data_IF_189708952213
#
_entry.id   IF_189708952213
#
_cell.length_a   1.000
_cell.length_b   1.000
_cell.length_c   1.000
_cell.angle_alpha   90.00
_cell.angle_beta   90.00
_cell.angle_gamma   90.00
#
_symmetry.space_group_name_H-M   'P 1'
#
loop_
_entity.id
_entity.type
_entity.pdbx_description
1 polymer ?
#
# COMPACT_ATOMS: atom_id res chain seq x y z
N UNK A 1 -3.48 -15.99 25.36
CA UNK A 1 -3.36 -14.38 25.65
C UNK A 1 -3.07 -13.35 24.42
N UNK A 2 -1.35 -13.55 23.97
CA UNK A 2 -0.58 -12.65 23.82
C UNK A 2 -1.09 -12.84 22.02
N UNK A 3 -0.87 -14.14 21.52
CA UNK A 3 -1.49 -14.28 20.00
C UNK A 3 -2.57 -13.74 19.33
N UNK A 4 -3.54 -13.58 20.48
CA UNK A 4 -4.96 -13.57 20.46
C UNK A 4 -4.81 -12.17 20.40
N UNK A 5 -4.67 -11.22 20.90
CA UNK A 5 -3.99 -9.51 20.90
C UNK A 5 -3.73 -9.15 19.96
N UNK A 6 -2.58 -9.92 19.08
CA UNK A 6 -2.25 -9.12 18.44
C UNK A 6 -3.03 -9.71 16.81
N UNK A 7 -3.61 -10.78 16.56
CA UNK A 7 -4.21 -11.06 15.73
C UNK A 7 -5.28 -10.17 15.83
N UNK A 8 -6.31 -9.62 16.58
CA UNK A 8 -7.25 -9.15 17.10
C UNK A 8 -6.62 -6.70 16.76
N UNK A 9 -5.77 -6.91 16.82
CA UNK A 9 -4.88 -5.88 16.94
C UNK A 9 -4.61 -5.53 15.08
N UNK A 10 -3.90 -6.69 14.66
CA UNK A 10 -3.67 -6.65 13.57
C UNK A 10 -5.10 -6.44 12.22
N UNK A 11 -6.44 -7.19 12.62
CA UNK A 11 -7.53 -7.31 12.05
C UNK A 11 -8.20 -5.79 12.37
N UNK A 12 -7.92 -5.09 13.51
CA UNK A 12 -8.32 -3.80 13.74
C UNK A 12 -7.65 -2.91 12.99
N UNK A 13 -6.38 -2.77 13.29
CA UNK A 13 -5.14 -1.94 12.38
C UNK A 13 -5.80 -1.86 10.65
N UNK A 14 -6.11 -3.40 9.87
CA UNK A 14 -6.21 -3.66 9.06
C UNK A 14 -7.66 -3.41 8.14
N UNK A 15 -8.64 -3.86 8.90
CA UNK A 15 -10.03 -3.25 9.13
C UNK A 15 -10.45 -2.13 9.17
N UNK A 16 -10.06 -1.39 10.20
CA UNK A 16 -10.69 0.26 10.80
C UNK A 16 -10.01 1.12 9.51
N UNK A 17 -8.43 1.16 8.62
CA UNK A 17 -8.76 2.23 7.81
C UNK A 17 -9.30 1.76 6.67
N UNK A 18 -10.20 1.07 6.36
CA UNK A 18 -10.70 0.18 4.87
C UNK A 18 -12.25 1.05 5.01
N UNK A 19 -13.00 0.07 6.11
CA UNK A 19 -14.41 0.22 6.40
C UNK A 19 -14.96 1.10 6.98
N UNK A 20 -15.89 1.59 6.66
CA UNK A 20 -17.00 2.71 7.07
C UNK A 20 -17.75 2.28 8.05
N UNK A 21 -17.36 3.04 9.63
CA UNK A 21 -18.55 3.18 10.47
C UNK A 21 -18.21 1.43 11.37
N UNK A 22 -17.03 0.94 11.38
CA UNK A 22 -17.10 -0.31 11.72
C UNK A 22 -17.01 -0.34 13.13
N UNK A 23 -17.49 -0.66 13.85
CA UNK A 23 -17.85 -0.94 15.34
C UNK A 23 -16.62 -1.74 16.01
N UNK A 24 -15.30 -1.56 16.11
CA UNK A 24 -14.13 -2.01 16.41
C UNK A 24 -14.30 -2.78 17.62
N UNK A 25 -14.98 -1.75 18.65
CA UNK A 25 -15.57 -2.57 20.14
C UNK A 25 -16.03 -3.86 19.92
N UNK A 26 -17.23 -4.10 19.44
CA UNK A 26 -18.30 -5.26 19.18
C UNK A 26 -17.69 -6.47 18.31
N UNK A 27 -16.51 -5.83 16.84
CA UNK A 27 -15.87 -6.87 16.49
C UNK A 27 -14.78 -7.52 17.08
N UNK A 28 -14.44 -6.77 17.86
CA UNK A 28 -13.20 -7.37 19.51
C UNK A 28 -13.69 -8.40 19.81
N UNK A 29 -14.96 -8.45 20.59
CA UNK A 29 -15.76 -9.10 21.25
C UNK A 29 -16.62 -10.36 20.32
N UNK A 30 -16.36 -10.41 19.54
CA UNK A 30 -17.43 -11.54 18.68
C UNK A 30 -15.83 -12.31 18.12
N UNK A 31 -14.90 -11.66 18.15
CA UNK A 31 -13.48 -12.56 17.33
C UNK A 31 -13.20 -12.77 18.62
N UNK A 32 -13.41 -12.41 19.82
CA UNK A 32 -12.62 -13.59 20.68
C UNK A 32 -13.36 -15.10 21.20
N UNK A 33 -14.46 -15.20 20.79
CA UNK A 33 -15.45 -16.25 20.10
C UNK A 33 -14.82 -17.25 19.04
N UNK A 34 -14.09 -16.61 18.24
CA UNK A 34 -13.39 -17.25 17.39
C UNK A 34 -14.14 -17.10 15.81
N UNK A 35 -15.68 -17.11 15.80
CA UNK A 35 -15.82 -16.78 14.33
C UNK A 35 -16.56 -15.35 14.37
N UNK A 36 -16.45 -14.50 13.37
CA UNK A 36 -17.44 -13.59 13.34
C UNK A 36 -17.46 -13.31 11.58
N UNK A 37 -19.06 -13.01 11.92
CA UNK A 37 -19.68 -12.58 10.00
C UNK A 37 -19.63 -10.78 10.41
N UNK A 38 -19.46 -9.68 8.97
CA UNK A 38 -20.15 -8.78 9.17
C UNK A 38 -20.55 -8.38 7.47
N UNK A 39 -21.47 -7.95 7.60
CA UNK A 39 -22.20 -7.95 6.33
C UNK A 39 -22.69 -6.88 5.93
N UNK A 40 -23.16 -6.33 4.81
CA UNK A 40 -22.99 -4.75 4.14
C UNK A 40 -22.08 -3.61 4.47
N UNK A 41 -20.65 -4.21 3.97
CA UNK A 41 -19.78 -3.52 4.95
C UNK A 41 -19.42 -2.22 3.50
N UNK A 42 -19.32 -0.95 3.64
CA UNK A 42 -18.87 -0.08 2.93
C UNK A 42 -17.70 0.06 3.08
N UNK A 43 -16.84 0.56 1.95
CA UNK A 43 -15.25 0.79 1.91
C UNK A 43 -15.31 2.42 1.74
N UNK A 44 -14.22 2.77 2.75
CA UNK A 44 -13.62 3.92 3.09
C UNK A 44 -13.64 4.97 1.47
N UNK A 45 -13.98 6.14 1.46
CA UNK A 45 -13.51 6.51 -0.32
C UNK A 45 -11.89 6.77 -0.16
N UNK A 46 -11.21 7.08 1.14
CA UNK A 46 -9.71 7.43 1.35
C UNK A 46 -8.71 5.76 1.34
N UNK A 47 -9.87 4.76 1.31
CA UNK A 47 -8.99 3.53 1.47
C UNK A 47 -8.17 3.32 0.19
N UNK A 48 -8.05 3.96 -0.66
CA UNK A 48 -6.60 3.61 -1.79
C UNK A 48 -5.95 4.48 -1.49
N UNK A 49 -5.92 6.14 -0.78
CA UNK A 49 -5.21 6.73 -1.00
C UNK A 49 -3.10 6.71 -0.25
N UNK A 50 -3.72 5.46 0.76
CA UNK A 50 -2.02 4.98 1.36
C UNK A 50 -1.06 4.51 0.11
N UNK A 51 -1.94 3.63 -0.95
CA UNK A 51 -1.06 3.48 -2.26
C UNK A 51 -0.07 4.44 -2.85
N UNK A 52 -0.32 5.80 -2.69
CA UNK A 52 -0.02 7.08 -3.69
C UNK A 52 -1.05 6.71 -4.86
N UNK A 53 -1.88 6.53 -5.22
CA UNK A 53 -2.14 6.17 -6.51
C UNK A 53 -3.56 7.28 -6.35
N UNK A 54 -3.63 8.06 -7.51
CA UNK A 54 -3.99 9.47 -7.85
C UNK A 54 -5.84 9.21 -8.12
N UNK A 55 -6.35 8.29 -7.01
CA UNK A 55 -8.07 7.88 -7.46
C UNK A 55 -8.61 7.77 -5.95
N UNK A 56 -9.74 8.35 -6.01
CA UNK A 56 -10.83 8.38 -4.88
C UNK A 56 -11.85 6.94 -5.17
N UNK A 57 -12.31 6.69 -4.03
CA UNK A 57 -13.39 5.59 -4.61
C UNK A 57 -15.03 6.14 -3.90
N UNK A 58 -15.18 5.46 -5.21
CA UNK A 58 -16.76 6.71 -5.37
C UNK A 58 -18.20 5.65 -4.45
N UNK A 59 -17.75 4.29 -4.61
CA UNK A 59 -18.76 3.35 -3.93
C UNK A 59 -17.94 2.15 -3.72
N UNK A 60 -17.65 1.47 -2.66
CA UNK A 60 -17.12 0.37 -2.12
C UNK A 60 -17.52 -0.44 -1.24
N UNK A 61 -18.43 -1.62 -1.55
CA UNK A 61 -19.08 -2.69 -1.10
C UNK A 61 -18.48 -3.84 -1.05
N UNK A 62 -18.53 -4.27 0.41
CA UNK A 62 -18.67 -5.52 0.79
C UNK A 62 -19.27 -6.09 1.30
N UNK A 63 -20.26 -7.33 0.21
CA UNK A 63 -21.43 -8.55 0.75
C UNK A 63 -21.26 -8.84 2.45
N UNK A 64 -20.23 -9.74 2.53
CA UNK A 64 -19.79 -10.49 3.71
C UNK A 64 -18.36 -11.08 3.92
N UNK A 65 -17.62 -10.58 5.09
CA UNK A 65 -17.03 -10.33 5.98
C UNK A 65 -16.68 -11.42 6.84
N UNK A 66 -16.52 -12.53 6.54
CA UNK A 66 -16.28 -13.76 7.58
C UNK A 66 -14.69 -14.29 7.99
N UNK A 67 -14.40 -13.98 9.38
CA UNK A 67 -13.80 -14.59 9.83
C UNK A 67 -13.47 -16.32 11.36
N UNK A 68 -12.77 -16.73 10.54
CA UNK A 68 -12.62 -18.53 11.18
C UNK A 68 -11.46 -19.01 11.86
N UNK A 69 -11.64 -18.62 12.83
CA UNK A 69 -9.91 -18.52 13.81
C UNK A 69 -10.51 -19.37 15.16
N UNK A 70 -9.77 -20.42 15.26
CA UNK A 70 -9.95 -21.65 16.06
C UNK A 70 -8.82 -21.51 17.24
N UNK A 71 -9.11 -20.76 17.86
CA UNK A 71 -8.48 -20.14 19.33
C UNK A 71 -7.50 -21.14 20.10
N UNK A 72 -8.23 -22.20 20.19
CA UNK A 72 -8.21 -23.46 20.96
C UNK A 72 -6.50 -24.19 19.95
N UNK A 73 -6.70 -23.81 19.12
CA UNK A 73 -5.62 -24.79 17.98
C UNK A 73 -5.43 -23.85 17.26
N UNK A 74 -4.76 -22.30 17.29
CA UNK A 74 -4.16 -21.62 16.68
C UNK A 74 -2.81 -22.22 15.93
N UNK A 75 -2.36 -22.73 16.25
CA UNK A 75 -0.73 -23.37 16.09
C UNK A 75 -0.60 -24.52 14.82
N UNK A 76 -2.01 -25.22 14.35
CA UNK A 76 -2.08 -26.54 13.61
C UNK A 76 -3.63 -26.20 12.96
N UNK A 77 -4.53 -25.08 12.98
CA UNK A 77 -5.08 -24.88 12.38
C UNK A 77 -5.45 -24.02 11.53
N UNK A 78 -5.91 -23.58 10.18
CA UNK A 78 -5.47 -22.41 9.30
C UNK A 78 -6.52 -21.26 10.24
N UNK A 79 -6.21 -20.13 10.10
CA UNK A 79 -7.01 -19.19 9.85
C UNK A 79 -7.49 -18.05 8.64
N UNK A 80 -9.14 -18.71 8.52
CA UNK A 80 -9.72 -18.56 7.02
C UNK A 80 -10.43 -17.40 7.34
N UNK A 81 -10.18 -16.33 6.55
CA UNK A 81 -10.91 -14.88 5.83
C UNK A 81 -11.65 -15.43 4.07
N UNK A 82 -12.91 -15.07 4.93
CA UNK A 82 -14.05 -15.70 3.82
C UNK A 82 -14.14 -13.62 3.26
N UNK A 83 -14.24 -13.66 2.08
CA UNK A 83 -15.05 -12.47 1.76
C UNK A 83 -16.08 -12.77 0.33
N UNK A 84 -17.08 -12.45 0.65
CA UNK A 84 -17.58 -11.84 -0.55
C UNK A 84 -18.60 -11.08 -1.37
N UNK A 85 -18.77 -10.99 -2.36
CA UNK A 85 -19.37 -9.61 -2.97
C UNK A 85 -18.17 -8.52 -2.65
N UNK A 86 -17.25 -8.47 -3.34
CA UNK A 86 -16.27 -7.49 -3.41
C UNK A 86 -15.96 -6.26 -4.61
N UNK A 87 -16.50 -5.30 -4.47
CA UNK A 87 -16.75 -4.39 -5.15
C UNK A 87 -16.74 -2.80 -5.21
N UNK A 88 -15.54 -2.79 -6.08
CA UNK A 88 -15.08 -1.10 -6.20
C UNK A 88 -15.35 -0.08 -7.42
N UNK A 89 -16.15 1.23 -7.64
CA UNK A 89 -15.55 1.89 -8.16
C UNK A 89 -15.08 2.86 -7.71
N UNK A 90 -14.03 3.51 -8.49
CA UNK A 90 -13.17 4.13 -8.47
C UNK A 90 -12.41 5.17 -9.85
N UNK A 91 -12.39 6.40 -9.47
CA UNK A 91 -13.00 7.66 -10.18
C UNK A 91 -11.20 8.16 -9.88
N UNK A 92 -10.65 9.34 -11.11
CA UNK A 92 -9.14 10.18 -11.03
C UNK A 92 -9.70 10.91 -10.02
N UNK A 93 -9.17 11.24 -8.95
CA UNK A 93 -8.67 12.31 -7.80
C UNK A 93 -8.33 13.48 -8.73
N UNK A 94 -9.00 14.19 -8.65
CA UNK A 94 -8.52 15.63 -9.18
C UNK A 94 -8.93 16.53 -8.22
N UNK A 95 -9.45 16.41 -6.73
CA UNK A 95 -8.83 17.53 -5.84
C UNK A 95 -8.17 16.95 -5.18
N UNK A 96 -6.90 17.44 -5.20
CA UNK A 96 -5.71 18.02 -4.56
C UNK A 96 -6.22 18.57 -2.99
N UNK A 97 -6.64 18.69 -2.65
CA UNK A 97 -7.01 19.94 -1.33
C UNK A 97 -5.36 20.12 -1.15
N UNK A 98 -4.84 21.07 -1.16
CA UNK A 98 -3.58 21.39 -0.55
C UNK A 98 -3.60 22.02 0.80
N UNK A 99 -3.48 21.04 1.90
CA UNK A 99 -3.37 21.49 2.68
C UNK A 99 -1.88 21.23 2.90
N UNK A 100 -1.05 22.20 3.32
CA UNK A 100 0.59 22.27 3.18
C UNK A 100 0.82 22.17 4.78
N UNK A 101 0.13 21.61 5.57
CA UNK A 101 0.51 20.60 6.87
C UNK A 101 0.53 19.32 7.28
N UNK A 102 -0.67 18.95 5.74
CA UNK A 102 -1.08 17.25 5.79
C UNK A 102 0.61 17.11 4.75
N UNK A 103 0.64 17.76 3.94
CA UNK A 103 1.78 17.69 3.12
C UNK A 103 3.39 17.46 3.37
N UNK A 104 3.56 18.53 4.44
CA UNK A 104 4.73 18.55 5.42
C UNK A 104 4.98 17.15 6.15
N UNK A 105 3.64 16.96 6.50
CA UNK A 105 3.32 15.50 7.55
C UNK A 105 4.30 14.45 6.64
N UNK A 106 3.33 14.69 5.27
CA UNK A 106 3.85 13.34 4.17
C UNK A 106 5.19 13.00 4.21
N UNK A 107 5.36 14.72 3.80
CA UNK A 107 7.05 14.56 3.64
C UNK A 107 7.63 14.15 4.74
N UNK A 108 7.76 14.87 5.86
CA UNK A 108 8.60 14.50 7.01
C UNK A 108 8.37 13.24 7.10
N UNK A 109 7.56 12.64 7.08
CA UNK A 109 6.71 10.92 7.24
C UNK A 109 7.68 10.08 6.50
N UNK A 110 7.36 10.47 4.64
CA UNK A 110 8.37 9.78 4.10
C UNK A 110 9.94 10.05 4.39
N UNK A 111 10.48 10.91 4.62
CA UNK A 111 11.78 11.42 4.79
C UNK A 111 12.40 10.32 5.84
N UNK A 112 11.39 10.72 7.24
CA UNK A 112 11.64 9.30 8.16
C UNK A 112 11.94 8.11 8.33
N UNK A 113 10.83 7.71 7.36
CA UNK A 113 11.01 6.50 6.63
C UNK A 113 12.06 5.92 6.00
N UNK A 114 12.86 7.09 5.49
CA UNK A 114 14.15 6.64 4.37
C UNK A 114 15.16 6.44 5.71
N UNK A 115 15.31 7.57 6.36
CA UNK A 115 15.98 7.38 7.64
C UNK A 115 16.11 6.41 8.08
N UNK A 116 14.95 5.44 8.55
CA UNK A 116 14.90 4.21 9.22
C UNK A 116 15.45 3.43 7.93
N UNK A 117 15.23 2.95 7.37
CA UNK A 117 15.33 2.20 6.15
C UNK A 117 16.78 1.80 6.11
N UNK A 118 17.59 3.09 5.64
CA UNK A 118 19.03 2.93 5.76
C UNK A 118 19.59 2.81 7.13
N UNK A 119 19.03 3.24 8.31
CA UNK A 119 19.32 2.63 9.76
C UNK A 119 19.31 0.95 9.88
N UNK A 120 18.45 0.23 9.63
CA UNK A 120 17.52 -0.94 9.33
C UNK A 120 18.71 -1.09 8.87
N UNK A 121 19.06 -1.60 7.58
CA UNK A 121 19.57 -1.76 6.54
C UNK A 121 21.20 -1.72 7.35
N UNK A 122 21.84 -0.98 7.86
CA UNK A 122 22.70 -0.45 8.30
C UNK A 122 22.86 -1.82 9.48
N UNK A 123 22.12 -1.89 10.27
CA UNK A 123 22.11 -2.48 11.61
C UNK A 123 22.42 -3.93 10.76
N UNK A 124 21.33 -4.46 10.25
CA UNK A 124 21.22 -5.95 9.36
C UNK A 124 22.89 -6.22 8.38
N UNK A 125 23.44 -4.94 8.23
CA UNK A 125 24.84 -5.22 7.81
C UNK A 125 26.21 -5.28 8.83
N UNK A 126 25.69 -4.70 9.32
CA UNK A 126 26.91 -4.80 11.07
C UNK A 126 26.83 -6.07 11.99
N UNK A 127 25.12 -6.31 12.26
CA UNK A 127 24.70 -7.84 12.96
C UNK A 127 24.89 -9.18 11.72
N UNK A 128 25.21 -8.50 10.55
CA UNK A 128 25.34 -9.57 9.54
C UNK A 128 27.19 -9.92 9.34
N UNK A 129 28.04 -8.88 9.99
CA UNK A 129 29.37 -8.82 10.07
C UNK A 129 29.57 -9.56 11.66
N UNK A 130 28.87 -9.06 12.44
CA UNK A 130 29.02 -9.62 14.00
C UNK A 130 28.81 -10.93 14.04
N UNK A 131 27.46 -11.47 13.38
CA UNK A 131 27.00 -13.01 13.43
C UNK A 131 27.69 -14.29 12.91
N UNK A 132 28.81 -13.58 11.99
CA UNK A 132 29.79 -14.41 11.58
C UNK A 132 30.56 -14.89 12.33
N UNK A 133 30.38 -14.32 14.24
CA UNK A 133 31.33 -13.99 15.35
C UNK A 133 30.75 -14.80 16.93
N UNK A 134 29.85 -14.43 16.52
CA UNK A 134 28.51 -15.28 17.28
C UNK A 134 26.98 -15.27 17.24
N UNK A 135 26.09 -16.59 17.50
CA UNK A 135 24.92 -16.38 16.61
C UNK A 135 24.31 -15.92 18.34
N UNK A 136 23.26 -15.02 17.99
CA UNK A 136 22.49 -14.38 19.82
C UNK A 136 20.95 -14.09 18.63
N UNK A 137 20.45 -14.16 19.35
CA UNK A 137 18.70 -14.92 19.36
C UNK A 137 17.69 -13.56 19.26
N UNK A 138 17.79 -12.25 19.35
CA UNK A 138 17.09 -11.73 19.49
C UNK A 138 15.82 -11.58 18.69
N UNK A 139 15.75 -12.03 17.48
CA UNK A 139 14.88 -11.50 16.14
C UNK A 139 13.52 -13.00 16.02
N UNK A 140 13.96 -14.18 17.03
CA UNK A 140 13.15 -14.88 16.76
C UNK A 140 12.23 -14.96 17.28
N UNK A 141 11.58 -13.91 18.00
CA UNK A 141 9.81 -14.13 18.63
C UNK A 141 9.40 -13.66 17.36
N UNK A 142 10.00 -12.26 16.99
CA UNK A 142 8.30 -11.84 15.40
C UNK A 142 8.97 -12.74 14.30
N UNK A 143 10.25 -12.96 14.32
CA UNK A 143 10.15 -13.75 12.80
C UNK A 143 9.20 -15.25 13.09
N UNK A 144 9.48 -15.86 13.60
CA UNK A 144 8.84 -16.86 14.51
C UNK A 144 7.30 -16.43 14.08
N UNK A 145 6.31 -15.66 14.83
CA UNK A 145 4.89 -14.89 14.73
C UNK A 145 4.83 -14.86 12.99
N UNK A 146 5.76 -14.18 12.45
CA UNK A 146 5.16 -14.05 10.90
C UNK A 146 5.07 -14.66 9.86
N UNK A 147 5.63 -16.34 10.24
CA UNK A 147 6.22 -17.21 9.72
C UNK A 147 4.92 -18.14 10.09
N UNK A 148 4.63 -18.00 11.40
CA UNK A 148 3.00 -18.68 12.13
C UNK A 148 1.89 -18.21 11.00
N UNK A 149 1.70 -16.46 11.02
CA UNK A 149 0.77 -16.07 10.36
C UNK A 149 0.57 -16.38 8.71
N UNK A 150 1.52 -16.50 8.31
CA UNK A 150 1.93 -16.88 6.73
C UNK A 150 1.86 -18.14 6.36
N UNK A 151 2.16 -18.90 7.22
CA UNK A 151 1.59 -20.71 7.21
C UNK A 151 0.33 -20.93 7.62
N UNK A 152 -0.20 -19.93 8.74
CA UNK A 152 -1.37 -20.83 8.80
C UNK A 152 -2.90 -19.74 8.29
N UNK A 153 -2.70 -18.33 7.66
CA UNK A 153 -3.51 -17.45 6.78
C UNK A 153 -3.69 -18.09 5.74
N UNK A 154 -4.84 -18.55 5.40
CA UNK A 154 -6.01 -19.16 4.22
C UNK A 154 -7.02 -17.37 3.70
N UNK A 155 -7.16 -17.59 2.49
CA UNK A 155 -8.11 -16.84 1.96
C UNK A 155 -9.36 -16.68 0.74
N UNK A 156 -10.07 -16.78 0.94
CA UNK A 156 -10.95 -16.96 0.02
C UNK A 156 -11.90 -15.38 -0.52
N UNK A 157 -11.63 -14.87 -1.54
CA UNK A 157 -12.48 -13.38 -2.11
C UNK A 157 -13.07 -14.21 -3.42
N UNK A 158 -14.58 -13.87 -3.44
CA UNK A 158 -15.48 -14.48 -4.29
C UNK A 158 -16.54 -12.98 -4.64
N UNK A 159 -17.05 -12.87 -6.13
CA UNK A 159 -17.45 -11.92 -6.71
C UNK A 159 -16.58 -10.63 -6.62
N UNK A 160 -15.92 -10.52 -7.42
CA UNK A 160 -14.95 -9.59 -7.50
C UNK A 160 -15.14 -8.93 -8.46
N UNK A 161 -15.64 -7.58 -8.30
CA UNK A 161 -15.69 -6.34 -9.54
C UNK A 161 -15.30 -4.97 -8.87
N UNK A 162 -13.36 -4.77 -9.88
CA UNK A 162 -13.37 -3.43 -9.54
C UNK A 162 -12.85 -2.57 -10.84
N UNK A 163 -13.88 -1.54 -10.80
CA UNK A 163 -14.05 -0.49 -11.82
C UNK A 163 -13.72 0.36 -11.97
N UNK A 164 -12.65 1.56 -12.76
CA UNK A 164 -11.99 2.45 -12.54
C UNK A 164 -12.63 3.17 -13.62
N UNK A 165 -13.22 4.68 -13.80
CA UNK A 165 -14.70 5.05 -14.38
C UNK A 165 -13.92 6.79 -14.76
N UNK A 166 -13.03 6.80 -16.04
CA UNK A 166 -12.64 8.09 -16.28
C UNK A 166 -13.74 9.20 -16.95
N UNK A 167 -13.66 10.11 -16.35
CA UNK A 167 -14.34 11.01 -17.35
C UNK A 167 -13.54 12.16 -17.51
N UNK A 168 -11.74 12.33 -17.02
CA UNK A 168 -11.52 13.55 -17.13
C UNK A 168 -10.38 13.39 -18.03
N UNK A 169 -9.83 12.33 -18.31
CA UNK A 169 -8.70 12.23 -19.22
C UNK A 169 -9.13 12.59 -20.28
N UNK A 170 -10.10 12.29 -20.98
CA UNK A 170 -10.84 12.77 -22.23
C UNK A 170 -12.23 12.82 -22.19
N UNK A 171 -12.67 14.34 -22.02
CA UNK A 171 -13.71 14.67 -21.79
C UNK A 171 -15.02 14.04 -22.82
N UNK A 172 -13.99 14.25 -24.10
CA UNK A 172 -14.72 13.85 -25.19
C UNK A 172 -14.80 12.64 -25.41
N UNK A 173 -14.44 11.49 -24.89
CA UNK A 173 -14.42 10.18 -24.63
C UNK A 173 -13.86 9.36 -23.75
N UNK A 174 -15.00 9.38 -22.53
CA UNK A 174 -14.83 8.69 -21.67
C UNK A 174 -14.81 7.31 -21.64
N UNK A 175 -13.93 6.71 -20.63
CA UNK A 175 -13.29 5.18 -20.13
C UNK A 175 -13.63 4.89 -18.91
N UNK A 176 -14.06 3.19 -19.37
CA UNK A 176 -13.98 2.39 -18.25
C UNK A 176 -13.11 1.24 -18.17
N UNK A 177 -12.10 1.51 -17.39
CA UNK A 177 -11.03 0.23 -16.86
C UNK A 177 -11.89 -0.41 -15.92
N UNK A 178 -11.91 -1.87 -16.34
CA UNK A 178 -11.87 -2.54 -15.02
C UNK A 178 -11.24 -3.97 -14.91
N UNK A 179 -11.65 -4.80 -13.72
CA UNK A 179 -11.38 -6.06 -13.22
C UNK A 179 -12.23 -6.77 -12.48
N UNK A 180 -12.25 -7.78 -13.31
CA UNK A 180 -13.34 -9.25 -12.76
C UNK A 180 -13.00 -10.48 -12.48
N UNK A 181 -13.36 -10.94 -10.83
CA UNK A 181 -12.93 -12.49 -10.75
C UNK A 181 -14.09 -13.27 -10.42
N UNK A 182 -14.40 -14.35 -10.43
CA UNK A 182 -15.72 -15.22 -9.80
C UNK A 182 -15.22 -15.30 -8.53
N UNK A 183 -13.71 -15.78 -8.44
CA UNK A 183 -12.93 -15.95 -7.21
C UNK A 183 -11.40 -16.05 -6.79
N UNK A 184 -10.89 -15.37 -5.96
CA UNK A 184 -9.04 -15.60 -6.04
C UNK A 184 -9.50 -16.48 -4.00
N UNK A 185 -8.51 -17.66 -4.24
CA UNK A 185 -8.28 -18.49 -3.50
C UNK A 185 -6.92 -19.04 -3.06
N UNK A 186 -6.69 -18.53 -1.37
CA UNK A 186 -4.98 -18.61 -1.30
C UNK A 186 -5.05 -19.93 -0.22
N UNK A 187 -5.02 -21.05 -0.14
CA UNK A 187 -5.06 -22.09 0.72
C UNK A 187 -3.11 -22.88 1.04
N UNK A 188 -3.14 -23.11 2.32
CA UNK A 188 -1.97 -23.81 2.56
C UNK A 188 -1.84 -25.41 2.18
N UNK A 189 -0.98 -25.90 1.39
CA UNK A 189 -0.95 -27.24 0.85
C UNK A 189 0.27 -28.15 1.37
N UNK A 190 0.57 -29.81 1.33
CA UNK A 190 1.33 -30.41 1.02
C UNK A 190 2.45 -30.35 0.16
N UNK A 191 2.94 -30.95 -0.16
CA UNK A 191 4.03 -31.22 -0.82
C UNK A 191 3.49 -32.02 -2.40
N UNK A 192 2.15 -32.30 -2.54
CA UNK A 192 1.71 -33.00 -3.51
C UNK A 192 0.53 -31.71 -4.06
N UNK A 193 0.37 -30.38 -3.09
CA UNK A 193 -0.43 -29.19 -3.58
C UNK A 193 -1.84 -30.06 -2.72
N UNK A 194 -2.25 -30.48 -2.48
CA UNK A 194 -3.48 -31.29 -1.69
C UNK A 194 -3.78 -30.37 -0.52
N UNK A 195 -4.63 -29.99 -0.42
CA UNK A 195 -4.75 -28.85 1.16
C UNK A 195 -5.29 -29.49 2.33
N UNK A 196 -4.43 -28.98 3.35
CA UNK A 196 -3.82 -29.55 4.75
C UNK A 196 -5.24 -28.40 5.81
N UNK A 197 -5.86 -29.50 6.44
CA UNK A 197 -6.54 -28.68 7.74
C UNK A 197 -5.78 -28.91 8.60
N UNK A 198 -4.60 -29.33 9.01
CA UNK A 198 -3.57 -29.04 10.17
C UNK A 198 -2.62 -29.33 9.27
N UNK A 199 -1.95 -28.33 9.72
CA UNK A 199 -0.59 -27.70 9.15
C UNK A 199 0.53 -27.43 10.21
N UNK A 200 1.28 -28.83 9.69
CA UNK A 200 2.64 -29.05 10.25
C UNK A 200 4.30 -28.32 10.53
N UNK A 201 4.72 -28.39 11.41
CA UNK A 201 5.89 -27.37 11.16
C UNK A 201 7.15 -28.10 10.62
N UNK A 202 7.04 -27.53 8.91
CA UNK A 202 8.13 -27.86 8.04
C UNK A 202 8.95 -26.87 7.85
N UNK A 203 10.23 -26.83 7.34
CA UNK A 203 11.57 -25.95 6.73
C UNK A 203 10.64 -25.38 5.84
N UNK A 204 9.76 -26.12 5.07
CA UNK A 204 9.24 -25.53 3.55
C UNK A 204 7.46 -25.43 3.78
N UNK A 205 7.15 -23.96 3.11
CA UNK A 205 5.59 -23.66 3.24
C UNK A 205 4.93 -24.35 1.86
N UNK A 206 4.07 -24.51 2.23
CA UNK A 206 3.64 -24.65 0.51
C UNK A 206 2.20 -24.30 0.34
N UNK A 207 2.34 -22.83 -0.44
CA UNK A 207 0.77 -22.12 -0.57
C UNK A 207 0.19 -22.52 -2.19
N UNK A 208 -1.28 -22.71 -2.36
CA UNK A 208 -1.56 -22.51 -3.65
C UNK A 208 -2.46 -21.26 -3.80
N UNK A 209 -2.08 -20.82 -4.53
CA UNK A 209 -3.60 -19.58 -5.22
C UNK A 209 -4.17 -20.41 -6.51
N UNK A 210 -5.13 -19.82 -6.77
CA UNK A 210 -6.22 -20.07 -7.38
C UNK A 210 -7.07 -19.08 -7.48
N UNK A 211 -6.97 -18.39 -9.18
CA UNK A 211 -7.64 -17.46 -9.93
C UNK A 211 -8.79 -17.89 -10.47
N UNK A 212 -10.33 -17.67 -10.28
CA UNK A 212 -10.72 -18.52 -11.71
C UNK A 212 -11.81 -16.86 -12.30
N UNK A 213 -11.67 -17.18 -13.65
CA UNK A 213 -12.21 -16.47 -14.62
C UNK A 213 -11.74 -14.85 -14.28
N UNK A 214 -10.73 -15.12 -14.20
CA UNK A 214 -9.64 -13.66 -13.98
C UNK A 214 -9.40 -13.28 -15.45
N UNK A 215 -10.81 -11.83 -15.26
CA UNK A 215 -10.23 -10.85 -16.60
C UNK A 215 -10.40 -9.54 -16.51
N UNK A 216 -9.76 -8.51 -17.37
CA UNK A 216 -9.61 -7.05 -17.67
C UNK A 216 -10.30 -6.66 -18.55
N UNK A 217 -11.11 -5.99 -18.59
CA UNK A 217 -11.86 -4.84 -19.38
C UNK A 217 -11.77 -3.60 -19.64
N UNK A 218 -11.49 -2.54 -20.70
CA UNK A 218 -11.79 -2.08 -21.24
C UNK A 218 -12.20 -1.54 -22.46
N UNK A 219 -13.36 -0.98 -21.81
CA UNK A 219 -14.09 -0.27 -22.58
C UNK A 219 -13.91 1.25 -23.12
N UNK A 220 -13.77 1.77 -23.95
CA UNK A 220 -13.96 3.03 -25.04
C UNK A 220 -14.97 3.64 -24.73
N UNK A 221 -14.81 5.06 -25.24
CA UNK A 221 -16.45 5.55 -25.24
C UNK A 221 -17.28 5.73 -24.50
N UNK A 222 -17.60 5.74 -23.47
CA UNK A 222 -18.47 5.41 -22.58
C UNK A 222 -19.34 6.06 -22.34
N UNK A 223 -20.82 6.16 -22.40
CA UNK A 223 -21.72 7.11 -21.95
C UNK A 223 -22.37 6.98 -20.30
N UNK A 224 -21.70 7.37 -19.59
CA UNK A 224 -21.99 7.98 -18.00
C UNK A 224 -23.45 8.52 -18.06
N UNK A 225 -24.43 7.55 -17.40
CA UNK A 225 -25.18 7.87 -17.30
C UNK A 225 -25.19 8.70 -15.37
N UNK A 226 -25.40 9.37 -15.64
CA UNK A 226 -25.68 10.38 -13.81
C UNK A 226 -26.64 9.88 -13.45
N UNK A 227 -26.54 8.76 -12.42
CA UNK A 227 -27.55 8.14 -11.79
C UNK A 227 -27.93 8.32 -10.17
N UNK A 228 -28.49 8.07 -9.44
CA UNK A 228 -28.84 8.63 -8.05
C UNK A 228 -27.90 7.74 -7.33
N UNK A 229 -27.84 6.74 -7.31
CA UNK A 229 -27.64 5.39 -6.57
C UNK A 229 -26.64 4.62 -7.12
N UNK A 230 -25.45 4.98 -7.16
CA UNK A 230 -24.73 3.73 -7.74
C UNK A 230 -24.34 2.01 -7.02
N UNK A 231 -24.91 2.56 -5.37
CA UNK A 231 -24.34 1.29 -4.96
C UNK A 231 -25.74 0.19 -5.15
N UNK A 232 -27.15 0.69 -5.23
CA UNK A 232 -28.67 -0.04 -5.77
C UNK A 232 -28.42 -0.68 -7.32
N UNK A 233 -27.74 0.15 -8.33
CA UNK A 233 -27.20 -0.20 -9.85
C UNK A 233 -26.16 -1.28 -9.52
N UNK A 234 -24.92 -1.21 -9.17
CA UNK A 234 -24.14 -2.35 -8.53
C UNK A 234 -24.80 -3.42 -8.24
N UNK A 235 -25.43 -3.49 -7.43
CA UNK A 235 -26.09 -4.73 -6.99
C UNK A 235 -26.96 -5.19 -7.85
N UNK A 236 -27.87 -4.28 -8.47
CA UNK A 236 -28.37 -4.92 -9.78
C UNK A 236 -28.14 -5.11 -11.42
N UNK A 237 -26.40 -5.14 -11.22
CA UNK A 237 -25.91 -5.47 -12.05
C UNK A 237 -25.21 -6.75 -11.80
N UNK A 238 -25.23 -6.66 -10.66
CA UNK A 238 -24.13 -8.26 -10.19
C UNK A 238 -25.49 -9.20 -9.97
N UNK A 239 -26.46 -8.53 -9.75
CA UNK A 239 -27.66 -9.97 -10.04
C UNK A 239 -28.52 -10.31 -11.35
N UNK A 240 -28.17 -9.52 -12.29
CA UNK A 240 -28.45 -9.71 -13.35
C UNK A 240 -27.02 -10.35 -14.18
N UNK A 241 -25.56 -10.16 -13.96
CA UNK A 241 -24.28 -11.19 -14.29
C UNK A 241 -24.26 -12.02 -14.83
N UNK A 242 -25.08 -12.90 -14.42
CA UNK A 242 -25.18 -14.35 -14.73
C UNK A 242 -24.90 -14.81 -16.07
N UNK A 243 -25.06 -14.28 -17.09
CA UNK A 243 -25.22 -14.68 -18.24
C UNK A 243 -24.96 -13.77 -19.30
N UNK A 244 -25.59 -12.39 -19.52
CA UNK A 244 -26.10 -11.54 -20.50
C UNK A 244 -25.30 -10.14 -20.78
N UNK A 245 -24.21 -9.75 -19.73
CA UNK A 245 -23.59 -8.68 -19.73
C UNK A 245 -22.30 -8.57 -19.75
N UNK A 246 -21.67 -10.07 -20.29
CA UNK A 246 -20.19 -10.40 -20.36
C UNK A 246 -19.81 -10.16 -21.90
N UNK A 247 -21.02 -10.42 -22.79
CA UNK A 247 -20.92 -10.37 -24.36
C UNK A 247 -20.55 -8.98 -24.53
N UNK A 248 -20.88 -7.44 -24.14
CA UNK A 248 -20.46 -6.51 -24.24
C UNK A 248 -19.35 -5.58 -24.09
N UNK A 249 -18.46 -6.44 -23.33
CA UNK A 249 -17.16 -6.01 -22.16
C UNK A 249 -16.14 -5.98 -23.56
N UNK A 250 -15.23 -4.75 -23.68
CA UNK A 250 -14.04 -4.93 -24.34
C UNK A 250 -13.15 -5.52 -23.86
N UNK A 251 -12.35 -6.69 -23.68
CA UNK A 251 -11.75 -7.46 -23.04
C UNK A 251 -10.17 -7.09 -22.97
N UNK A 252 -9.31 -6.72 -22.69
CA UNK A 252 -7.49 -6.46 -22.69
C UNK A 252 -7.23 -8.30 -22.30
N UNK A 253 -7.77 -8.67 -21.59
CA UNK A 253 -7.67 -9.92 -21.06
C UNK A 253 -8.65 -10.72 -20.97
N UNK A 254 -8.90 -11.41 -21.44
CA UNK A 254 -10.57 -12.67 -21.69
C UNK A 254 -9.95 -13.30 -20.33
N UNK A 255 -11.11 -13.80 -19.76
CA UNK A 255 -11.43 -14.97 -18.36
C UNK A 255 -10.82 -15.68 -18.78
N UNK A 256 -9.86 -15.52 -17.65
CA UNK A 256 -9.04 -17.35 -17.69
C UNK A 256 -8.70 -17.52 -16.24
N UNK A 257 -8.34 -18.98 -16.18
CA UNK A 257 -8.00 -19.39 -14.82
C UNK A 257 -6.63 -19.46 -14.91
N UNK A 258 -6.24 -19.15 -13.36
CA UNK A 258 -4.40 -18.92 -13.35
C UNK A 258 -4.35 -19.62 -12.25
N UNK A 259 -3.52 -20.75 -11.80
CA UNK A 259 -3.48 -21.46 -11.00
C UNK A 259 -1.59 -21.08 -10.33
N UNK A 260 -1.61 -20.89 -9.31
CA UNK A 260 -0.31 -20.23 -8.54
C UNK A 260 0.48 -21.01 -7.54
N UNK A 261 1.51 -21.99 -7.76
CA UNK A 261 2.36 -23.09 -6.78
C UNK A 261 3.34 -22.82 -5.79
N UNK A 262 3.04 -22.14 -4.66
CA UNK A 262 4.36 -21.41 -4.38
C UNK A 262 4.88 -22.08 -3.33
N UNK A 263 6.63 -22.10 -3.15
CA UNK A 263 6.97 -22.60 -1.94
C UNK A 263 7.94 -21.72 -1.52
N UNK A 264 8.34 -21.38 -0.09
CA UNK A 264 8.34 -20.62 0.92
C UNK A 264 9.37 -21.14 1.42
N UNK A 265 11.16 -20.75 1.50
CA UNK A 265 12.19 -21.64 2.67
C UNK A 265 11.89 -20.75 4.02
N UNK A 266 11.61 -21.13 5.25
CA UNK A 266 11.49 -20.58 6.11
C UNK A 266 12.80 -20.17 7.07
N UNK A 267 13.73 -21.04 6.57
CA UNK A 267 15.36 -20.55 7.37
C UNK A 267 16.54 -20.97 6.71
N UNK A 268 16.40 -19.55 5.87
CA UNK A 268 17.40 -19.93 4.15
C UNK A 268 18.92 -19.51 4.99
N UNK A 269 19.06 -19.04 6.28
CA UNK A 269 20.72 -18.73 6.82
C UNK A 269 21.01 -20.14 7.32
N UNK A 270 20.44 -21.58 7.75
CA UNK A 270 21.14 -22.38 8.25
C UNK A 270 21.71 -23.10 6.90
N UNK A 271 20.97 -22.74 5.53
CA UNK A 271 21.05 -23.91 4.45
C UNK A 271 22.19 -23.15 3.24
N UNK A 272 23.12 -22.22 3.50
CA UNK A 272 23.73 -21.49 3.11
C UNK A 272 23.24 -20.97 1.43
N UNK A 273 22.40 -20.50 1.69
CA UNK A 273 21.43 -20.24 0.25
C UNK A 273 21.32 -20.98 -0.97
N UNK A 274 21.26 -22.24 -0.60
CA UNK A 274 21.66 -22.98 -1.86
C UNK A 274 20.39 -23.60 -2.55
N UNK A 275 18.96 -22.84 -1.90
CA UNK A 275 17.80 -23.04 -2.52
C UNK A 275 17.12 -20.96 -2.37
N UNK A 276 16.31 -20.75 -3.44
CA UNK A 276 15.48 -19.54 -3.73
C UNK A 276 14.32 -19.67 -2.00
N UNK A 277 14.38 -18.66 -1.51
CA UNK A 277 13.84 -18.29 -0.32
C UNK A 277 12.13 -18.23 -0.63
N UNK A 278 11.51 -18.01 -2.63
CA UNK A 278 10.66 -18.16 -3.16
C UNK A 278 10.69 -18.80 -4.08
N UNK A 279 10.23 -20.16 -4.12
CA UNK A 279 9.88 -20.31 -5.52
C UNK A 279 8.32 -20.32 -6.29
N UNK A 280 7.77 -20.05 -6.84
CA UNK A 280 7.10 -19.70 -7.44
C UNK A 280 6.45 -20.15 -8.62
N UNK A 281 5.31 -21.61 -9.48
CA UNK A 281 5.34 -22.13 -10.29
C UNK A 281 3.90 -21.19 -10.83
N UNK A 282 3.42 -21.01 -11.82
CA UNK A 282 2.22 -20.46 -12.36
C UNK A 282 1.69 -21.06 -13.70
N UNK A 283 0.85 -22.11 -13.30
CA UNK A 283 -0.28 -22.88 -14.24
C UNK A 283 -1.10 -22.06 -14.77
N UNK A 284 -1.41 -22.78 -15.88
CA UNK A 284 -2.59 -21.11 -17.03
C UNK A 284 -2.81 -22.38 -18.22
N UNK A 285 -4.08 -22.31 -18.42
CA UNK A 285 -4.64 -23.56 -19.95
C UNK A 285 -4.19 -22.09 -21.44
N UNK A 286 -4.39 -20.73 -21.56
CA UNK A 286 -4.27 -20.31 -22.38
C UNK A 286 -5.01 -18.95 -21.56
N UNK A 287 -3.63 -17.99 -22.49
CA UNK A 287 -4.29 -16.48 -21.90
C UNK A 287 -4.48 -15.61 -23.08
N UNK A 288 -5.84 -14.59 -22.91
CA UNK A 288 -5.66 -14.04 -24.65
C UNK A 288 -5.84 -12.64 -24.39
N UNK A 289 -4.54 -11.97 -25.08
CA UNK A 289 -4.52 -10.64 -24.70
C UNK A 289 -4.89 -9.90 -25.72
N UNK A 290 -5.72 -9.18 -26.40
CA UNK A 290 -5.98 -8.14 -26.82
C UNK A 290 -6.15 -6.56 -26.67
N UNK A 291 -5.30 -5.66 -27.41
CA UNK A 291 -5.08 -4.17 -27.38
C UNK A 291 -5.81 -3.43 -28.41
N UNK A 292 -7.06 -3.10 -28.84
CA UNK A 292 -7.24 -2.40 -29.71
C UNK A 292 -6.77 -0.80 -29.50
N UNK A 293 -6.11 -0.39 -30.78
CA UNK A 293 -5.76 1.22 -30.94
C UNK A 293 -6.42 2.33 -30.13
N UNK A 294 -7.70 1.88 -29.56
CA UNK A 294 -8.12 3.35 -29.18
C UNK A 294 -8.02 2.92 -27.55
N UNK A 295 -7.94 1.67 -27.00
CA UNK A 295 -7.54 1.25 -25.64
C UNK A 295 -5.92 1.65 -25.63
N UNK A 296 -5.34 1.42 -26.46
CA UNK A 296 -4.01 1.72 -26.69
C UNK A 296 -3.61 3.49 -26.15
N UNK A 297 -4.54 3.94 -27.06
CA UNK A 297 -4.75 5.44 -26.73
C UNK A 297 -4.74 6.24 -25.83
N UNK A 298 -6.03 5.75 -24.66
CA UNK A 298 -6.82 5.90 -23.57
C UNK A 298 -5.60 5.73 -22.56
N UNK A 299 -4.80 4.51 -22.68
CA UNK A 299 -3.66 4.31 -22.12
C UNK A 299 -2.57 5.38 -21.66
N UNK A 300 -2.37 5.74 -22.95
CA UNK A 300 -1.18 6.32 -23.02
C UNK A 300 -1.87 7.83 -22.71
N UNK A 301 -2.80 8.28 -22.59
CA UNK A 301 -2.99 9.67 -21.98
C UNK A 301 -3.34 9.71 -20.45
N UNK A 302 -3.71 8.25 -20.31
CA UNK A 302 -4.14 8.14 -18.30
C UNK A 302 -2.64 8.52 -17.75
N UNK A 303 -1.53 7.90 -18.55
CA UNK A 303 -0.54 7.61 -17.61
C UNK A 303 0.21 8.74 -17.89
N UNK A 304 0.00 10.23 -18.82
CA UNK A 304 0.18 11.42 -18.89
C UNK A 304 -0.27 12.30 -17.82
N UNK A 305 -1.37 11.87 -17.94
CA UNK A 305 -2.72 12.78 -16.94
C UNK A 305 -2.03 12.71 -15.27
N UNK A 306 -1.52 11.07 -15.11
CA UNK A 306 -0.95 10.85 -14.02
C UNK A 306 0.45 11.43 -13.94
N UNK A 307 1.10 11.60 -14.42
CA UNK A 307 2.51 12.08 -14.57
C UNK A 307 2.09 13.86 -14.50
N UNK A 308 0.91 14.61 -15.28
CA UNK A 308 0.73 15.66 -15.29
C UNK A 308 0.75 16.26 -13.52
N UNK A 309 -0.84 15.45 -13.01
CA UNK A 309 -0.99 15.59 -11.81
C UNK A 309 0.00 15.27 -10.27
N UNK A 310 0.81 14.28 -10.67
CA UNK A 310 2.22 14.12 -9.88
C UNK A 310 2.72 15.26 -10.02
N UNK A 311 3.54 15.87 -10.69
CA UNK A 311 4.09 17.16 -11.19
C UNK A 311 3.41 18.17 -10.66
N UNK A 312 2.28 18.29 -10.71
CA UNK A 312 1.37 19.45 -10.51
C UNK A 312 0.95 19.88 -9.06
N UNK A 313 1.16 18.72 -8.53
CA UNK A 313 0.74 18.41 -6.39
C UNK A 313 2.27 19.18 -6.02
N UNK A 314 3.07 18.45 -6.61
CA UNK A 314 4.80 18.66 -6.10
C UNK A 314 5.00 20.56 -6.11
N UNK A 315 4.62 21.10 -7.07
CA UNK A 315 4.79 22.71 -7.35
C UNK A 315 3.20 23.34 -7.18
N UNK A 316 2.62 23.11 -6.41
CA UNK A 316 0.85 23.75 -6.54
C UNK A 316 1.46 24.75 -5.31
N UNK A 317 2.45 24.61 -4.46
CA UNK A 317 2.44 25.88 -3.62
C UNK A 317 3.04 26.99 -4.12
N UNK A 318 3.45 27.18 -5.29
CA UNK A 318 3.94 28.49 -6.03
C UNK A 318 2.56 28.69 -6.71
N UNK A 319 1.87 27.82 -7.29
CA UNK A 319 0.88 28.40 -8.17
C UNK A 319 -0.57 29.40 -7.47
N UNK A 320 -0.54 28.89 -6.42
CA UNK A 320 -1.22 30.02 -5.13
C UNK A 320 -0.94 31.05 -4.99
N UNK A 321 0.26 31.19 -4.86
CA UNK A 321 0.73 32.75 -4.13
C UNK A 321 1.09 33.56 -5.47
N UNK A 322 -0.01 32.94 -6.78
CA UNK A 322 0.25 34.26 -7.59
C UNK A 322 -0.74 34.61 -7.76
N UNK A 323 -1.05 35.91 -7.59
CA UNK A 323 -1.87 36.84 -7.99
C UNK A 323 -1.75 37.77 -9.15
N UNK A 324 -2.83 36.84 -10.39
CA UNK A 324 -3.03 37.45 -11.97
C UNK A 324 -3.79 36.82 -12.42
N UNK A 325 -4.72 37.97 -12.90
CA UNK A 325 -6.10 37.57 -13.55
C UNK A 325 -6.04 37.03 -14.71
N UNK A 326 -4.76 37.47 -15.71
CA UNK A 326 -4.56 36.66 -17.04
C UNK A 326 -3.85 35.55 -16.83
N UNK A 327 -4.52 34.33 -17.50
CA UNK A 327 -4.14 33.19 -17.45
C UNK A 327 -2.98 32.86 -18.29
N UNK A 328 -2.48 32.91 -19.21
CA UNK A 328 -0.84 33.43 -19.95
C UNK A 328 -0.01 33.29 -19.00
N UNK A 329 0.04 34.75 -18.30
CA UNK A 329 1.02 35.88 -17.18
C UNK A 329 1.09 34.74 -16.05
N UNK A 330 -0.17 34.33 -15.34
CA UNK A 330 0.15 33.49 -14.41
C UNK A 330 1.04 32.04 -15.01
N UNK A 331 0.61 31.31 -15.55
CA UNK A 331 1.30 30.06 -15.95
C UNK A 331 2.57 30.81 -16.14
N UNK A 332 3.55 31.78 -16.89
CA UNK A 332 4.56 31.83 -16.75
C UNK A 332 5.50 32.57 -15.41
N UNK A 333 4.59 33.35 -14.76
CA UNK A 333 5.58 33.31 -12.89
C UNK A 333 5.38 31.76 -12.85
N UNK A 334 4.51 31.55 -12.84
CA UNK A 334 4.43 29.71 -12.18
C UNK A 334 5.50 28.71 -12.35
N UNK A 335 5.78 28.83 -13.59
CA UNK A 335 7.31 28.37 -14.18
C UNK A 335 8.22 29.20 -13.80
N UNK A 336 8.45 29.99 -13.62
CA UNK A 336 9.22 31.32 -13.25
C UNK A 336 9.72 30.61 -11.67
N UNK A 337 8.74 30.97 -10.61
CA UNK A 337 8.60 30.49 -9.49
C UNK A 337 9.48 29.36 -9.21
N UNK A 338 8.84 28.20 -9.83
CA UNK A 338 9.28 26.79 -9.83
C UNK A 338 10.66 26.92 -9.98
N UNK A 339 11.01 27.28 -11.33
CA UNK A 339 12.91 27.16 -11.49
C UNK A 339 13.61 28.28 -10.43
N UNK A 340 12.98 29.35 -9.97
CA UNK A 340 13.61 30.15 -9.31
C UNK A 340 14.11 29.18 -7.98
N UNK A 341 12.74 29.00 -7.26
CA UNK A 341 12.92 28.35 -6.28
C UNK A 341 13.36 27.19 -5.83
N UNK A 342 12.97 26.01 -6.94
CA UNK A 342 13.82 24.80 -7.11
C UNK A 342 14.88 24.15 -7.28
N UNK A 343 15.57 25.12 -8.56
CA UNK A 343 16.60 24.95 -9.37
C UNK A 343 17.77 25.93 -8.84
N UNK A 344 17.55 27.18 -8.97
CA UNK A 344 18.27 28.47 -9.08
C UNK A 344 18.81 28.78 -7.93
N UNK A 345 17.71 29.05 -6.89
CA UNK A 345 18.12 29.25 -5.38
C UNK A 345 19.01 28.42 -4.51
N UNK A 346 18.35 26.99 -4.91
CA UNK A 346 19.08 26.15 -3.85
C UNK A 346 20.57 26.04 -4.50
N UNK A 347 20.80 26.11 -5.88
CA UNK A 347 22.09 26.05 -6.27
C UNK A 347 23.33 27.28 -6.04
N UNK A 348 22.66 28.43 -5.88
CA UNK A 348 23.38 29.66 -5.77
C UNK A 348 23.53 29.35 -4.12
N UNK A 349 22.82 29.22 -3.34
CA UNK A 349 22.74 29.27 -1.59
C UNK A 349 23.13 28.21 -1.25
N UNK A 350 23.73 27.07 -1.63
CA UNK A 350 24.18 25.92 -1.04
C UNK A 350 25.62 26.00 -0.98
N UNK A 351 26.17 26.99 -2.21
CA UNK A 351 27.66 27.63 -2.00
C UNK A 351 28.47 28.69 -0.98
N UNK A 352 27.11 29.25 -0.47
CA UNK A 352 27.79 30.63 0.37
C UNK A 352 27.88 30.00 1.74
N UNK A 353 28.92 30.90 1.96
CA UNK A 353 29.90 30.37 3.28
C UNK A 353 28.75 30.53 4.94
N UNK A 354 27.74 31.45 4.62
CA UNK A 354 26.70 31.72 5.48
C UNK A 354 25.87 30.63 5.74
N UNK A 355 25.12 30.27 4.58
CA UNK A 355 24.57 28.76 4.86
C UNK A 355 25.14 27.81 5.06
N UNK A 356 26.44 27.48 4.72
CA UNK A 356 26.99 26.05 4.92
C UNK A 356 27.39 26.47 6.58
N UNK A 357 27.51 27.21 7.24
CA UNK A 357 27.75 27.58 8.94
C UNK A 357 26.58 27.30 9.03
N UNK A 358 25.32 28.13 9.14
CA UNK A 358 24.04 27.81 9.39
C UNK A 358 23.55 26.27 9.61
N UNK A 359 23.75 25.97 8.08
CA UNK A 359 23.43 24.17 7.86
C UNK A 359 24.46 23.63 9.00
N UNK A 360 25.81 23.48 9.52
CA UNK A 360 26.69 22.98 10.50
C UNK A 360 26.38 23.31 12.08
N UNK A 361 25.88 24.37 12.51
CA UNK A 361 25.41 24.67 13.36
C UNK A 361 23.82 24.18 13.73
N UNK A 362 22.91 23.95 13.09
CA UNK A 362 21.69 22.87 12.72
C UNK A 362 21.94 21.91 13.23
N UNK A 363 23.52 20.99 12.17
CA UNK A 363 23.93 19.87 12.69
C UNK A 363 24.18 19.70 14.08
N UNK A 364 25.04 20.60 14.71
CA UNK A 364 25.79 20.22 15.85
C UNK A 364 24.62 20.63 16.85
N UNK A 365 23.48 21.53 16.71
CA UNK A 365 22.44 21.41 17.57
C UNK A 365 21.57 20.45 17.77
N UNK A 366 21.32 20.09 16.63
CA UNK A 366 20.55 18.41 16.55
C UNK A 366 21.41 17.37 17.00
N UNK A 367 22.64 17.51 16.82
CA UNK A 367 23.73 16.29 17.48
C UNK A 367 23.30 15.83 18.90
N UNK A 368 23.32 17.54 19.67
CA UNK A 368 23.21 17.75 20.98
C UNK A 368 22.19 17.42 21.70
N UNK A 369 20.74 17.61 20.52
CA UNK A 369 19.39 17.16 21.40
C UNK A 369 19.04 15.59 21.07
N UNK A 370 19.75 15.43 19.64
CA UNK A 370 19.65 13.70 19.94
C UNK A 370 20.37 12.82 20.85
N UNK A 371 21.61 13.27 20.90
CA UNK A 371 22.51 13.09 22.32
C UNK A 371 21.70 12.78 23.37
N UNK A 372 20.74 13.58 23.90
CA UNK A 372 19.85 13.68 25.08
C UNK A 372 18.71 13.17 24.81
N UNK A 373 17.99 12.95 23.88
CA UNK A 373 17.09 12.21 23.73
C UNK A 373 16.56 10.83 23.45
N UNK A 374 17.90 10.05 22.99
CA UNK A 374 18.18 9.10 23.36
C UNK A 374 19.06 8.66 24.77
N UNK A 375 19.82 9.21 25.31
CA UNK A 375 20.18 8.90 26.85
C UNK A 375 18.58 9.31 27.91
N UNK A 376 17.65 9.45 27.22
CA UNK A 376 16.10 10.14 27.95
C UNK A 376 16.08 11.13 28.77
N UNK A 377 17.40 12.14 28.41
CA UNK A 377 17.15 13.57 29.27
C UNK A 377 16.73 14.42 28.89
N UNK A 378 15.79 14.01 27.43
CA UNK A 378 15.41 15.51 26.57
C UNK A 378 14.24 15.54 27.78
N UNK A 379 13.82 16.78 27.32
CA UNK A 379 13.03 18.17 27.50
C UNK A 379 11.78 17.43 26.32
N UNK A 380 10.39 17.84 26.77
CA UNK A 380 9.37 18.14 25.60
C UNK A 380 9.75 18.96 24.60
N UNK A 381 10.40 20.52 24.94
CA UNK A 381 10.68 21.22 23.77
C UNK A 381 11.85 20.93 23.54
N UNK A 382 12.72 20.36 23.79
CA UNK A 382 14.30 19.51 22.87
C UNK A 382 13.59 18.85 22.03
N UNK A 383 12.44 17.67 22.22
CA UNK A 383 12.13 16.80 21.41
C UNK A 383 11.28 17.38 20.59
N UNK A 384 10.99 18.19 20.26
CA UNK A 384 9.72 19.39 19.27
C UNK A 384 10.92 20.03 18.65
N UNK A 385 11.76 20.83 19.29
CA UNK A 385 12.91 21.17 18.40
C UNK A 385 14.05 20.60 17.68
N UNK A 386 13.99 19.19 18.13
CA UNK A 386 14.80 18.18 17.29
C UNK A 386 13.77 17.79 15.99
N UNK A 387 12.83 17.74 15.95
CA UNK A 387 11.95 17.32 15.02
C UNK A 387 11.41 18.13 14.30
N UNK A 388 11.65 20.01 14.51
CA UNK A 388 11.65 20.97 14.02
C UNK A 388 13.28 20.84 12.89
N UNK A 389 14.52 20.07 13.38
CA UNK A 389 15.26 20.65 12.52
C UNK A 389 15.89 19.00 11.74
N UNK A 390 14.76 18.01 12.23
CA UNK A 390 15.01 16.83 11.23
C UNK A 390 13.75 17.18 9.63
N UNK A 391 13.33 18.36 9.60
CA UNK A 391 12.72 18.92 9.00
C UNK A 391 13.37 19.63 7.51
N UNK A 392 14.51 20.19 8.11
CA UNK A 392 15.36 21.39 7.60
C UNK A 392 16.82 20.57 7.07
N UNK A 393 17.26 19.68 7.86
CA UNK A 393 18.63 18.58 7.80
C UNK A 393 18.44 17.67 6.95
N UNK A 394 19.08 17.56 5.96
CA UNK A 394 19.24 16.01 4.68
C UNK A 394 19.38 15.04 5.58
N UNK A 395 18.74 14.02 4.40
CA UNK A 395 18.95 12.53 4.96
C UNK A 395 20.07 11.81 5.15
N UNK A 396 20.78 12.30 3.90
CA UNK A 396 22.72 12.11 4.82
C UNK A 396 23.19 12.62 5.86
N UNK A 397 23.24 13.87 6.11
CA UNK A 397 23.62 14.46 7.43
C UNK A 397 22.70 13.81 8.35
N UNK A 398 21.50 13.55 8.72
CA UNK A 398 20.87 12.62 9.89
C UNK A 398 21.43 11.80 9.95
N UNK A 399 21.46 10.83 9.17
CA UNK A 399 21.54 9.29 9.24
C UNK A 399 23.14 9.00 9.97
N UNK A 400 24.49 10.23 9.45
CA UNK A 400 25.41 10.22 10.00
C UNK A 400 25.42 11.29 11.33
N UNK A 401 24.96 12.21 11.80
CA UNK A 401 24.79 12.63 13.03
C UNK A 401 24.21 11.28 14.08
N UNK A 402 23.28 10.73 13.79
CA UNK A 402 22.35 9.64 14.68
C UNK A 402 23.28 8.27 14.93
N UNK A 403 24.46 7.86 13.35
CA UNK A 403 25.48 6.89 13.84
C UNK A 403 26.07 7.27 14.66
N UNK A 404 26.44 8.78 14.59
CA UNK A 404 28.08 9.41 16.00
C UNK A 404 27.56 9.33 17.29
N UNK A 405 26.33 9.38 17.55
CA UNK A 405 25.56 9.86 18.50
C UNK A 405 25.62 8.15 18.85
N UNK A 406 25.53 6.94 18.17
CA UNK A 406 25.65 5.76 18.53
C UNK A 406 26.91 5.31 18.62
N UNK A 407 27.73 5.77 18.33
CA UNK A 407 29.51 6.07 18.51
C UNK A 407 29.93 6.07 19.77
N UNK A 408 28.94 7.47 19.96
CA UNK A 408 29.60 8.14 21.19
C UNK A 408 29.41 7.76 22.85
N UNK A 409 28.17 6.72 22.75
CA UNK A 409 27.62 5.95 23.74
C UNK A 409 28.20 4.54 23.94
#
# INVERSE_FOLDING_TARGET
>A
MIFKRIIIYLIDKYLGNYIQNLDTQNLKFDLWHGNVTLENLNIKPDALANFNIPVTIITGYIQKLSFHISWKHLYHHPINIIIDGFYIIAEPNTEIKHNAEQEEKKQYKAKMKEVHKIEEFRKEQEEFVRSKRSPRQSDTFLERLQLHIIRHFEFSISNIHISFEDKITKPNRPFIFGITLNYIKFQTTNNEWEHMKLIEDSPVIYKFGELNTFSIYWNCDVKFQSKENPIEDLHAKIMKNNETSMENMSYILRPSDIKAKLKIATLPKQQEYVRPILDVKIDFKQIHLNITHDQYSDLLDLLELRDNIKLRSQYKKYYESIETDKPSLRRWKFAYAVVINEVVRPRLGYYQWENIRENLDRCREYHALYFKERNEQATRIEKQRARKLEKQIDVLNLVFIRRNVELDV
#
